data_IF_687342680789
#
_entry.id   IF_687342680789
#
_cell.length_a   1.000
_cell.length_b   1.000
_cell.length_c   1.000
_cell.angle_alpha   90.00
_cell.angle_beta   90.00
_cell.angle_gamma   90.00
#
_symmetry.space_group_name_H-M   'P 1'
#
loop_
_entity.id
_entity.type
_entity.pdbx_description
1 polymer ?
#
# COMPACT_ATOMS: atom_id res chain seq x y z
N UNK A 1 32.01 -23.10 -43.87
CA UNK A 1 30.51 -22.79 -43.54
C UNK A 1 30.06 -22.78 -41.88
N UNK A 2 31.24 -21.48 -41.48
CA UNK A 2 31.58 -21.19 -39.57
C UNK A 2 31.02 -19.54 -39.93
N UNK A 3 30.50 -18.85 -40.76
CA UNK A 3 30.34 -17.42 -41.00
C UNK A 3 29.46 -17.49 -41.36
N UNK A 4 28.53 -18.01 -42.05
CA UNK A 4 26.85 -18.06 -42.50
C UNK A 4 26.21 -18.47 -41.06
N UNK A 5 26.28 -19.20 -40.33
CA UNK A 5 25.94 -19.83 -38.84
C UNK A 5 25.49 -18.35 -38.25
N UNK A 6 26.90 -17.59 -38.43
CA UNK A 6 26.83 -16.30 -37.38
C UNK A 6 26.17 -15.23 -37.75
N UNK A 7 25.72 -15.27 -38.93
CA UNK A 7 25.05 -14.17 -39.31
C UNK A 7 23.70 -14.60 -39.14
N UNK A 8 23.09 -15.77 -39.26
CA UNK A 8 22.21 -16.52 -39.14
C UNK A 8 21.76 -16.24 -38.00
N UNK A 9 22.47 -16.33 -36.79
CA UNK A 9 22.14 -16.16 -35.52
C UNK A 9 21.96 -14.41 -34.74
N UNK A 10 22.76 -13.73 -35.90
CA UNK A 10 22.20 -12.38 -35.42
C UNK A 10 21.03 -11.32 -36.08
N UNK A 11 20.78 -12.46 -37.10
CA UNK A 11 19.74 -11.84 -37.72
C UNK A 11 17.87 -12.67 -36.83
N UNK A 12 18.24 -13.45 -36.23
CA UNK A 12 17.16 -14.28 -35.40
C UNK A 12 17.21 -13.17 -33.93
N UNK A 13 18.43 -13.10 -33.48
CA UNK A 13 18.23 -12.47 -32.22
C UNK A 13 17.79 -10.72 -32.61
N UNK A 14 18.17 -10.05 -33.25
CA UNK A 14 17.75 -8.87 -33.83
C UNK A 14 16.01 -8.80 -34.44
N UNK A 15 15.15 -10.22 -34.67
CA UNK A 15 14.21 -10.55 -34.73
C UNK A 15 13.22 -10.44 -33.74
N UNK A 16 13.79 -11.13 -32.46
CA UNK A 16 12.95 -11.31 -31.52
C UNK A 16 13.07 -9.98 -30.02
N UNK A 17 14.11 -8.79 -30.65
CA UNK A 17 14.10 -7.70 -30.05
C UNK A 17 12.60 -6.62 -30.69
N UNK A 18 12.50 -6.87 -31.49
CA UNK A 18 11.45 -5.67 -32.30
C UNK A 18 10.08 -6.60 -31.93
N UNK A 19 9.31 -6.88 -30.89
CA UNK A 19 8.15 -6.91 -30.07
C UNK A 19 8.31 -5.43 -29.28
N UNK A 20 8.66 -4.27 -29.97
CA UNK A 20 8.32 -3.11 -29.45
C UNK A 20 6.67 -3.36 -29.06
N UNK A 21 5.96 -3.32 -28.07
CA UNK A 21 4.50 -2.85 -27.68
C UNK A 21 4.42 -1.90 -28.02
N UNK A 22 3.53 -1.62 -28.89
CA UNK A 22 3.07 -0.11 -29.68
C UNK A 22 1.93 -0.07 -28.81
N UNK A 23 2.01 0.71 -27.33
CA UNK A 23 1.01 1.38 -26.71
C UNK A 23 0.24 1.90 -27.53
N UNK A 24 -0.70 1.96 -28.50
CA UNK A 24 -1.97 2.63 -28.67
C UNK A 24 -2.33 3.73 -27.95
N UNK A 25 -2.14 4.83 -28.11
CA UNK A 25 -2.44 6.32 -27.14
C UNK A 25 -3.82 5.97 -26.69
N UNK A 26 -4.47 5.82 -25.89
CA UNK A 26 -5.56 5.37 -25.29
C UNK A 26 -6.29 6.32 -26.03
N UNK A 27 -7.92 6.60 -26.62
CA UNK A 27 -8.43 7.58 -26.53
C UNK A 27 -8.75 8.75 -25.53
N UNK A 28 -8.83 9.53 -26.08
CA UNK A 28 -7.77 10.52 -25.31
C UNK A 28 -9.26 11.12 -24.02
N UNK A 29 -10.31 10.63 -24.48
CA UNK A 29 -11.60 10.61 -23.46
C UNK A 29 -11.32 9.59 -22.49
N UNK A 30 -11.30 8.61 -22.74
CA UNK A 30 -11.38 7.43 -22.10
C UNK A 30 -10.03 7.43 -21.02
N UNK A 31 -8.51 8.38 -21.45
CA UNK A 31 -7.94 8.58 -20.75
C UNK A 31 -8.07 9.33 -19.50
N UNK A 32 -8.62 10.77 -19.86
CA UNK A 32 -9.02 11.91 -18.99
C UNK A 32 -10.11 11.60 -17.85
N UNK A 33 -11.23 10.37 -18.47
CA UNK A 33 -12.14 10.10 -17.60
C UNK A 33 -11.67 9.22 -16.42
N UNK A 34 -11.01 8.09 -17.15
CA UNK A 34 -10.38 7.20 -15.83
C UNK A 34 -9.45 7.72 -15.33
N UNK A 35 -8.42 9.35 -15.30
CA UNK A 35 -7.48 10.12 -15.12
C UNK A 35 -8.90 11.19 -13.87
N UNK A 36 -9.81 11.60 -14.38
CA UNK A 36 -10.24 12.16 -13.07
C UNK A 36 -10.68 11.18 -11.94
N UNK A 37 -11.18 10.34 -11.97
CA UNK A 37 -11.50 9.27 -11.47
C UNK A 37 -10.47 9.24 -10.36
N UNK A 38 -9.33 8.19 -10.65
CA UNK A 38 -8.03 8.62 -10.07
C UNK A 38 -7.56 9.30 -9.12
N UNK A 39 -7.31 11.15 -9.85
CA UNK A 39 -6.73 11.86 -9.62
C UNK A 39 -8.44 12.28 -8.47
N UNK A 40 -9.13 12.18 -8.21
CA UNK A 40 -10.36 12.51 -7.08
C UNK A 40 -10.74 11.23 -6.32
N UNK A 41 -10.12 10.32 -6.09
CA UNK A 41 -10.00 8.63 -5.81
C UNK A 41 -10.61 9.13 -4.47
N UNK A 42 -12.04 8.53 -3.55
CA UNK A 42 -12.38 8.32 -2.19
C UNK A 42 -12.48 7.02 -2.57
N UNK A 43 -12.68 6.31 -0.86
CA UNK A 43 -13.33 5.39 -0.52
C UNK A 43 -14.40 5.56 0.88
N UNK A 44 -14.83 4.47 1.23
CA UNK A 44 -15.53 4.68 2.18
C UNK A 44 -15.04 4.40 4.18
N UNK A 45 -13.56 4.18 3.46
CA UNK A 45 -12.42 4.25 4.81
C UNK A 45 -11.60 5.29 4.58
N UNK A 46 -11.42 6.18 3.91
CA UNK A 46 -10.52 7.62 3.08
C UNK A 46 -11.68 8.41 2.28
N UNK A 47 -12.25 8.78 3.05
CA UNK A 47 -13.14 10.07 2.69
C UNK A 47 -12.54 11.56 2.05
N UNK A 48 -11.36 11.71 2.26
CA UNK A 48 -10.44 13.08 2.11
C UNK A 48 -10.38 12.46 0.23
N UNK A 49 -10.14 13.47 -0.44
CA UNK A 49 -9.77 13.21 -2.10
C UNK A 49 -8.34 13.03 -2.04
N UNK A 50 -7.77 11.93 -2.67
CA UNK A 50 -6.62 11.92 -3.14
C UNK A 50 -6.14 11.45 -4.53
N UNK A 51 -5.10 11.80 -5.28
CA UNK A 51 -4.85 11.40 -6.23
C UNK A 51 -3.72 9.82 -6.36
N UNK A 52 -4.37 8.93 -6.87
CA UNK A 52 -4.07 7.95 -6.73
C UNK A 52 -3.39 7.48 -7.63
N UNK A 53 -2.91 8.26 -9.05
CA UNK A 53 -2.57 7.64 -10.33
C UNK A 53 -1.03 8.03 -9.95
N UNK A 54 -0.23 7.12 -10.43
CA UNK A 54 1.51 6.93 -10.79
C UNK A 54 1.97 8.23 -11.85
N UNK A 55 2.20 9.21 -11.45
CA UNK A 55 2.76 10.41 -12.25
C UNK A 55 4.21 10.12 -13.11
N UNK A 56 4.91 9.37 -12.73
CA UNK A 56 6.07 8.68 -12.95
C UNK A 56 6.04 8.16 -14.55
N UNK A 57 4.83 7.47 -14.92
CA UNK A 57 4.89 6.72 -15.91
C UNK A 57 3.36 7.30 -16.80
N UNK A 58 3.43 6.57 -18.30
CA UNK A 58 2.09 6.21 -18.75
C UNK A 58 1.36 5.64 -17.96
N UNK A 59 0.77 6.27 -17.21
CA UNK A 59 -0.11 5.54 -16.32
C UNK A 59 -1.57 4.70 -16.48
N UNK A 60 -1.68 5.09 -17.99
CA UNK A 60 -3.02 4.34 -18.83
C UNK A 60 -2.29 4.31 -19.89
N UNK A 61 -2.74 2.50 -19.91
CA UNK A 61 -2.61 1.68 -21.47
C UNK A 61 -3.47 0.82 -22.07
N UNK A 62 -4.26 0.76 -23.08
CA UNK A 62 -4.71 0.31 -23.92
C UNK A 62 -4.19 -0.30 -25.00
N UNK A 63 -4.65 -1.35 -25.18
CA UNK A 63 -3.84 -2.69 -25.58
C UNK A 63 -4.69 -3.19 -26.78
N UNK A 64 -5.02 -3.09 -27.63
CA UNK A 64 -6.26 -3.35 -28.80
C UNK A 64 -5.99 -5.02 -28.97
N UNK A 65 -4.59 -4.95 -29.26
CA UNK A 65 -4.68 -6.35 -29.31
C UNK A 65 -4.68 -7.36 -28.61
N UNK A 66 -4.41 -7.30 -27.67
CA UNK A 66 -4.49 -8.12 -26.51
C UNK A 66 -6.24 -7.69 -25.85
N UNK A 67 -6.55 -6.82 -26.14
CA UNK A 67 -8.46 -5.90 -25.77
C UNK A 67 -7.66 -5.91 -24.05
N UNK A 68 -7.18 -5.45 -23.51
CA UNK A 68 -6.62 -4.86 -22.26
C UNK A 68 -6.00 -3.37 -22.02
N UNK A 69 -6.79 -3.13 -20.58
CA UNK A 69 -6.64 -1.64 -20.35
C UNK A 69 -5.73 -2.06 -18.98
N UNK A 70 -4.42 -1.12 -18.99
CA UNK A 70 -3.75 -1.67 -17.92
C UNK A 70 -3.97 -0.08 -17.12
N UNK A 71 -3.95 0.16 -15.68
CA UNK A 71 -4.10 1.71 -15.01
C UNK A 71 -2.87 1.47 -14.16
N UNK A 72 -2.06 1.86 -13.97
CA UNK A 72 -0.66 2.16 -13.02
C UNK A 72 -0.93 3.27 -11.53
N UNK A 73 -1.33 2.92 -10.55
CA UNK A 73 -1.41 3.21 -9.44
C UNK A 73 -0.34 3.68 -8.42
N UNK A 74 -0.26 4.93 -8.05
CA UNK A 74 0.49 5.17 -6.91
C UNK A 74 0.83 4.58 -5.45
N UNK A 75 2.23 4.68 -4.36
CA UNK A 75 2.04 3.99 -3.65
C UNK A 75 0.58 4.88 -2.32
N UNK A 76 0.40 5.96 -2.66
CA UNK A 76 -0.64 6.27 -1.76
C UNK A 76 -2.00 5.55 -2.18
N UNK A 77 -2.32 4.84 -3.08
CA UNK A 77 -3.36 4.13 -3.68
C UNK A 77 -3.21 2.32 -3.04
N UNK A 78 -1.89 2.29 -2.98
CA UNK A 78 -1.13 0.86 -2.69
C UNK A 78 -1.40 0.82 -1.21
N UNK A 79 -1.20 1.77 -0.02
CA UNK A 79 -1.52 1.92 0.89
C UNK A 79 -2.78 2.25 1.58
N UNK A 80 -4.05 1.73 0.79
CA UNK A 80 -5.17 1.62 1.20
C UNK A 80 -5.82 0.02 2.19
N UNK A 81 -6.91 -0.05 2.55
CA UNK A 81 -7.08 -1.23 3.45
C UNK A 81 -7.78 -2.07 2.04
N UNK A 82 -7.45 -2.46 1.18
CA UNK A 82 -8.23 -3.66 0.14
C UNK A 82 -9.14 -4.33 0.66
N UNK A 83 -9.96 -4.35 0.66
CA UNK A 83 -10.80 -5.54 0.36
C UNK A 83 -11.89 -5.58 -0.79
N UNK A 84 -12.22 -7.20 -0.76
CA UNK A 84 -12.81 -7.26 -2.31
C UNK A 84 -13.92 -6.69 -2.32
N UNK A 85 -14.24 -5.84 -1.53
CA UNK A 85 -15.78 -5.06 -2.38
C UNK A 85 -15.39 -3.67 -2.54
N UNK A 86 -14.04 -3.14 -2.00
CA UNK A 86 -13.36 -2.16 -2.83
C UNK A 86 -13.18 -2.76 -4.04
N UNK A 87 -12.35 -3.53 -4.22
CA UNK A 87 -11.27 -3.90 -5.54
C UNK A 87 -12.66 -4.03 -6.88
N UNK A 88 -13.93 -5.11 -6.08
CA UNK A 88 -14.61 -4.95 -7.19
C UNK A 88 -15.21 -3.37 -7.75
N UNK A 89 -15.71 -2.99 -6.75
CA UNK A 89 -15.89 -1.24 -6.97
C UNK A 89 -15.52 -0.86 -7.60
N UNK A 90 -13.75 -0.45 -7.60
CA UNK A 90 -12.85 0.25 -8.77
C UNK A 90 -12.86 -0.37 -9.69
N UNK A 91 -13.16 -1.85 -10.38
CA UNK A 91 -13.14 -2.53 -10.99
C UNK A 91 -14.88 -1.99 -12.01
N UNK A 92 -15.78 -2.39 -10.85
CA UNK A 92 -17.25 -1.37 -11.44
C UNK A 92 -17.45 -0.61 -12.05
N UNK A 93 -16.67 0.36 -11.61
CA UNK A 93 -16.67 2.33 -11.68
C UNK A 93 -15.54 2.65 -12.92
N UNK A 94 -14.33 1.80 -13.04
CA UNK A 94 -13.88 1.96 -14.88
C UNK A 94 -14.39 1.31 -15.87
N UNK A 95 -15.28 -0.15 -15.25
CA UNK A 95 -16.44 -0.50 -16.14
C UNK A 95 -16.98 0.81 -16.83
N UNK A 96 -17.74 1.41 -15.84
CA UNK A 96 -18.77 2.21 -16.12
C UNK A 96 -18.42 3.40 -17.12
N UNK A 97 -17.14 3.73 -16.72
CA UNK A 97 -16.31 4.98 -17.34
C UNK A 97 -16.25 4.31 -18.84
N UNK A 98 -15.88 3.26 -19.44
CA UNK A 98 -15.70 2.76 -20.76
C UNK A 98 -16.86 2.72 -21.23
N UNK A 99 -16.51 3.61 -22.85
CA UNK A 99 -17.13 3.44 -23.88
C UNK A 99 -17.60 1.58 -24.34
N UNK A 100 -18.90 1.47 -25.14
CA UNK A 100 -19.26 0.27 -25.84
C UNK A 100 -17.97 -0.51 -25.94
N UNK A 101 -17.63 -0.10 -26.94
CA UNK A 101 -16.26 -0.97 -27.66
C UNK A 101 -15.26 -1.37 -26.76
N UNK A 102 -15.38 -0.98 -25.50
CA UNK A 102 -14.26 -1.22 -24.49
C UNK A 102 -14.79 -1.72 -23.49
N UNK A 103 -15.76 -2.10 -22.80
CA UNK A 103 -16.47 -3.14 -21.90
C UNK A 103 -15.80 -4.04 -21.70
N UNK A 104 -16.21 -4.98 -22.92
CA UNK A 104 -15.35 -6.44 -22.80
C UNK A 104 -13.69 -6.69 -22.91
N UNK A 105 -12.76 -5.46 -22.65
CA UNK A 105 -12.07 -5.18 -22.67
C UNK A 105 -11.48 -6.08 -20.93
N UNK A 106 -10.43 -6.68 -20.47
CA UNK A 106 -9.90 -6.67 -19.46
C UNK A 106 -9.22 -5.65 -18.95
N UNK A 107 -9.90 -5.35 -17.39
CA UNK A 107 -8.65 -4.49 -16.62
C UNK A 107 -7.78 -4.86 -15.70
N UNK A 108 -6.60 -4.18 -16.11
CA UNK A 108 -5.82 -4.62 -14.77
C UNK A 108 -5.56 -2.94 -14.21
N UNK A 109 -5.60 -3.10 -12.66
CA UNK A 109 -5.32 -1.90 -12.04
C UNK A 109 -3.91 -2.59 -11.22
N UNK A 110 -2.98 -1.96 -11.32
CA UNK A 110 -1.83 -2.24 -10.60
C UNK A 110 -0.89 -1.16 -9.75
N UNK A 111 -0.93 -1.70 -8.53
CA UNK A 111 0.23 -1.17 -7.58
C UNK A 111 1.93 -1.84 -7.58
N UNK A 112 2.46 -1.21 -7.67
CA UNK A 112 3.76 -1.88 -7.29
C UNK A 112 4.04 -2.59 -8.36
N UNK A 113 3.32 -3.02 -9.69
CA UNK A 113 3.25 -4.04 -10.34
C UNK A 113 2.33 -5.18 -10.06
N UNK A 114 2.20 -5.23 -8.74
CA UNK A 114 0.85 -6.24 -8.54
C UNK A 114 -0.46 -5.69 -8.75
N UNK A 115 -1.71 -6.37 -9.45
CA UNK A 115 -2.86 -6.07 -9.72
C UNK A 115 -3.54 -6.07 -7.93
N UNK A 116 -4.62 -4.98 -7.74
CA UNK A 116 -4.97 -4.50 -6.91
C UNK A 116 -5.81 -5.93 -6.09
N UNK A 117 -6.44 -7.00 -6.95
CA UNK A 117 -7.02 -8.36 -6.26
C UNK A 117 -5.45 -8.84 -5.09
N UNK A 118 -4.33 -8.89 -5.66
CA UNK A 118 -3.95 -9.79 -4.81
C UNK A 118 -3.12 -8.52 -3.38
N UNK A 119 -3.65 -7.51 -3.64
CA UNK A 119 -3.30 -6.21 -2.48
C UNK A 119 -4.46 -6.67 -1.62
N UNK A 120 -5.50 -7.53 -1.60
CA UNK A 120 -6.63 -7.84 -0.32
C UNK A 120 -5.79 -9.05 0.24
N UNK A 121 -5.96 -8.74 1.70
CA UNK A 121 -5.16 -9.34 3.17
C UNK A 121 -5.79 -10.65 3.18
N UNK A 122 -5.09 -11.76 3.39
CA UNK A 122 -5.78 -13.44 3.40
C UNK A 122 -6.94 -13.61 4.02
N UNK A 123 -7.01 -12.50 5.34
CA UNK A 123 -8.02 -12.20 6.08
C UNK A 123 -9.73 -12.15 5.99
N UNK A 124 -9.40 -11.39 4.47
CA UNK A 124 -10.62 -11.13 3.67
C UNK A 124 -10.57 -12.19 2.20
N UNK A 125 -10.24 -13.07 2.63
CA UNK A 125 -9.68 -14.13 1.29
C UNK A 125 -10.79 -14.98 1.57
N UNK A 126 -11.97 -15.49 1.30
CA UNK A 126 -12.50 -16.94 1.39
C UNK A 126 -12.31 -18.29 0.63
N UNK A 127 -11.34 -18.03 -0.43
CA UNK A 127 -10.97 -18.76 -1.23
C UNK A 127 -9.58 -18.01 -2.43
N UNK A 128 -8.63 -19.06 -2.63
CA UNK A 128 -7.17 -18.86 -2.93
C UNK A 128 -6.23 -17.70 -2.19
N UNK A 129 -6.44 -18.65 -0.99
CA UNK A 129 -5.53 -18.02 0.36
C UNK A 129 -4.15 -17.90 -0.29
N UNK A 130 -3.97 -16.88 -0.03
CA UNK A 130 -2.12 -16.42 -0.83
C UNK A 130 -1.26 -16.97 -0.01
N UNK A 131 -0.55 -18.56 -0.16
CA UNK A 131 -0.08 -18.89 1.17
C UNK A 131 1.88 -18.38 1.36
N UNK A 132 1.62 -17.49 0.13
CA UNK A 132 3.35 -16.69 0.38
C UNK A 132 3.56 -15.80 1.64
N UNK A 133 2.01 -15.41 2.01
CA UNK A 133 1.34 -14.04 2.81
C UNK A 133 1.24 -15.16 3.94
N UNK A 134 1.55 -16.48 4.47
CA UNK A 134 0.80 -17.18 5.73
C UNK A 134 2.50 -17.27 6.04
N UNK A 135 2.27 -16.89 7.71
CA UNK A 135 3.94 -17.42 8.46
C UNK A 135 3.47 -18.96 8.17
N UNK A 136 5.43 -19.27 7.76
CA UNK A 136 6.10 -20.52 7.62
C UNK A 136 5.60 -21.12 9.23
N UNK A 137 5.71 -22.43 9.46
CA UNK A 137 5.75 -22.87 10.51
C UNK A 137 7.68 -22.58 10.94
N UNK A 138 7.03 -21.70 11.74
CA UNK A 138 8.56 -21.23 12.70
C UNK A 138 8.59 -22.45 13.88
N UNK A 139 8.86 -23.75 13.45
CA UNK A 139 9.67 -24.56 14.01
C UNK A 139 10.56 -23.80 15.01
N UNK A 140 10.62 -22.81 15.84
CA UNK A 140 11.24 -22.29 17.32
C UNK A 140 11.25 -23.33 18.12
N UNK A 141 12.45 -23.88 18.19
CA UNK A 141 13.02 -25.18 19.32
C UNK A 141 13.45 -24.41 20.27
N UNK A 142 13.39 -23.20 20.66
CA UNK A 142 14.26 -22.26 21.35
C UNK A 142 13.29 -22.23 22.96
N UNK A 143 13.77 -21.15 23.53
CA UNK A 143 13.09 -20.59 24.84
C UNK A 143 12.16 -19.70 24.13
N UNK A 144 10.57 -19.62 24.46
CA UNK A 144 9.48 -18.80 24.33
C UNK A 144 9.92 -17.81 24.45
N UNK A 145 9.53 -16.80 22.89
CA UNK A 145 10.23 -15.17 23.02
C UNK A 145 9.64 -14.36 24.02
N UNK A 146 7.74 -14.88 24.64
CA UNK A 146 7.34 -14.04 25.27
C UNK A 146 6.72 -15.10 26.66
N UNK A 147 7.07 -15.39 27.44
CA UNK A 147 7.02 -16.11 28.69
C UNK A 147 5.87 -15.59 30.22
N UNK A 148 4.69 -16.48 30.41
CA UNK A 148 4.69 -16.47 31.16
C UNK A 148 3.10 -15.03 31.22
N UNK A 149 3.11 -15.22 29.74
CA UNK A 149 2.05 -14.20 29.43
C UNK A 149 0.44 -14.46 29.82
N UNK A 150 0.27 -15.58 30.00
CA UNK A 150 -0.91 -15.94 30.72
C UNK A 150 -1.39 -16.50 31.99
N UNK A 151 0.09 -16.12 32.85
CA UNK A 151 0.30 -16.50 34.12
C UNK A 151 0.17 -15.13 35.01
N UNK A 152 -0.14 -15.14 36.06
CA UNK A 152 -0.27 -14.24 37.07
C UNK A 152 1.75 -13.89 36.99
N UNK A 153 2.18 -12.58 36.87
CA UNK A 153 3.59 -12.48 36.80
C UNK A 153 3.72 -11.58 38.08
N UNK A 154 4.92 -12.47 39.00
CA UNK A 154 5.29 -11.45 39.94
C UNK A 154 6.50 -10.90 39.29
N UNK A 155 6.29 -9.72 39.11
CA UNK A 155 7.71 -8.47 39.10
C UNK A 155 8.40 -8.38 39.99
N UNK A 156 9.42 -8.55 39.75
CA UNK A 156 10.36 -8.76 41.18
C UNK A 156 10.69 -7.25 42.02
N UNK A 157 10.87 -6.67 40.73
CA UNK A 157 11.36 -5.39 40.86
C UNK A 157 10.80 -4.56 39.96
N UNK A 158 10.03 -4.60 39.10
CA UNK A 158 9.26 -3.59 38.20
C UNK A 158 9.94 -2.83 37.09
N UNK A 159 9.41 -1.24 37.16
CA UNK A 159 10.40 -0.59 36.81
C UNK A 159 10.45 0.83 38.11
N UNK A 160 10.07 0.54 39.04
CA UNK A 160 10.33 1.16 40.27
C UNK A 160 11.81 2.13 40.09
N UNK A 161 11.82 3.18 40.30
CA UNK A 161 12.51 3.93 40.16
C UNK A 161 13.65 4.57 39.06
N UNK A 162 13.25 4.04 37.50
CA UNK A 162 13.05 4.32 36.46
C UNK A 162 12.93 5.28 35.30
N UNK A 163 13.77 5.87 35.09
CA UNK A 163 13.12 7.24 34.43
C UNK A 163 13.53 7.11 32.88
N UNK A 164 11.86 6.81 32.51
CA UNK A 164 11.98 6.39 30.64
C UNK A 164 11.16 7.87 29.75
N UNK A 165 11.91 8.29 28.93
CA UNK A 165 11.66 9.32 28.02
C UNK A 165 11.04 8.35 26.67
N UNK A 166 10.08 8.60 26.70
CA UNK A 166 8.88 7.89 25.52
C UNK A 166 8.54 9.01 24.94
N UNK A 167 8.79 9.05 23.63
CA UNK A 167 8.37 9.86 22.32
C UNK A 167 6.97 9.15 21.73
N UNK A 168 5.73 9.97 21.46
CA UNK A 168 4.75 9.37 21.16
C UNK A 168 4.62 9.70 18.80
N UNK A 169 5.67 9.33 18.74
CA UNK A 169 6.58 9.42 17.28
C UNK A 169 5.95 11.21 16.62
N UNK A 170 6.43 11.38 15.37
CA UNK A 170 6.92 12.45 14.87
C UNK A 170 6.31 13.84 15.32
N UNK A 171 4.53 13.64 15.07
CA UNK A 171 3.43 14.67 15.43
C UNK A 171 3.51 15.91 14.09
N UNK A 172 3.15 16.52 14.52
CA UNK A 172 2.77 17.92 13.33
C UNK A 172 3.37 19.10 13.24
N UNK A 173 4.10 19.53 12.23
CA UNK A 173 4.93 20.48 12.07
C UNK A 173 4.43 21.54 11.12
N UNK A 174 5.11 22.72 11.41
CA UNK A 174 4.35 24.11 10.55
C UNK A 174 5.25 23.90 9.29
N UNK A 175 4.85 24.04 8.32
CA UNK A 175 5.28 24.04 6.84
C UNK A 175 5.24 25.54 6.20
N UNK A 176 6.46 26.54 6.69
CA UNK A 176 6.40 27.50 5.89
C UNK A 176 6.30 27.69 4.39
N UNK A 177 6.52 26.80 3.55
CA UNK A 177 6.20 26.65 2.43
C UNK A 177 4.69 27.12 1.83
N UNK A 178 3.78 26.00 2.55
CA UNK A 178 2.13 26.14 2.72
C UNK A 178 1.71 27.14 3.35
N UNK A 179 2.13 27.56 4.55
CA UNK A 179 2.02 28.46 5.90
C UNK A 179 0.82 27.50 6.65
N UNK A 180 0.68 25.94 6.39
CA UNK A 180 0.01 25.29 7.40
C UNK A 180 0.75 24.02 8.00
N UNK A 181 -0.21 23.69 9.35
CA UNK A 181 0.03 22.79 9.86
C UNK A 181 0.07 21.58 9.17
N UNK A 182 1.21 20.40 9.39
CA UNK A 182 1.16 18.99 8.66
C UNK A 182 1.25 18.37 9.42
N UNK A 183 0.99 16.85 9.41
CA UNK A 183 1.72 15.99 10.01
C UNK A 183 3.23 15.43 8.90
N UNK A 184 3.60 14.81 9.54
CA UNK A 184 5.60 14.85 9.22
C UNK A 184 5.13 13.43 8.60
N UNK A 185 4.29 12.66 8.84
CA UNK A 185 4.10 11.23 7.95
C UNK A 185 3.38 11.27 7.35
N UNK A 186 2.91 10.77 6.01
CA UNK A 186 2.20 10.73 5.14
C UNK A 186 0.89 9.69 5.75
N UNK A 187 -0.41 9.88 4.45
CA UNK A 187 -1.22 8.90 5.35
C UNK A 187 -1.15 7.68 5.01
N UNK A 188 -1.60 6.43 5.97
CA UNK A 188 -1.62 4.90 6.23
C UNK A 188 -2.68 4.66 6.23
N UNK A 189 -3.58 3.79 6.08
CA UNK A 189 -4.72 3.05 5.83
C UNK A 189 -5.33 4.28 6.23
N UNK A 190 -6.04 5.67 5.89
CA UNK A 190 -6.60 6.56 5.92
C UNK A 190 -6.26 6.99 7.40
N UNK A 191 -5.18 7.26 8.27
CA UNK A 191 -5.03 7.84 8.88
C UNK A 191 -3.26 8.35 8.63
N UNK A 192 -3.00 8.78 9.49
CA UNK A 192 -1.13 9.06 9.57
C UNK A 192 -0.69 7.86 10.52
N UNK A 193 0.26 8.27 10.05
CA UNK A 193 1.68 6.93 11.03
C UNK A 193 2.08 7.89 12.64
N UNK A 194 1.78 8.93 12.73
CA UNK A 194 1.80 9.88 13.50
C UNK A 194 0.52 9.73 14.73
N UNK A 195 -0.60 9.77 13.87
CA UNK A 195 -1.64 9.42 14.79
C UNK A 195 -1.93 7.84 15.23
N UNK A 196 -2.16 6.80 14.21
CA UNK A 196 -1.86 5.61 14.70
C UNK A 196 -0.83 5.70 16.23
N UNK A 197 0.45 5.81 16.13
CA UNK A 197 1.62 5.85 17.08
C UNK A 197 0.55 6.17 18.61
N UNK A 198 0.66 7.38 17.91
CA UNK A 198 -0.26 7.88 19.80
C UNK A 198 -1.19 7.38 20.42
N UNK A 199 -2.06 7.20 19.40
CA UNK A 199 -3.31 6.33 20.12
C UNK A 199 -3.11 4.79 20.63
N UNK A 200 -2.12 4.61 20.63
CA UNK A 200 -1.57 3.52 21.55
C UNK A 200 -0.43 3.69 22.93
N UNK A 201 0.50 5.15 22.36
CA UNK A 201 1.48 5.21 23.20
C UNK A 201 1.26 5.81 24.02
N UNK A 202 -0.21 6.94 24.13
CA UNK A 202 -0.76 7.90 24.94
C UNK A 202 -1.35 7.18 25.64
N UNK A 203 -2.74 6.73 25.45
CA UNK A 203 -3.66 6.51 26.51
C UNK A 203 -2.95 4.81 26.90
N UNK A 204 -1.89 3.95 26.03
CA UNK A 204 -2.12 2.31 27.00
C UNK A 204 -0.69 2.46 27.49
N UNK A 205 0.10 2.42 26.52
CA UNK A 205 1.58 2.48 26.86
C UNK A 205 2.35 3.39 27.79
N UNK A 206 2.36 4.29 28.19
CA UNK A 206 2.68 5.00 28.91
C UNK A 206 1.96 5.04 30.37
N UNK A 207 0.53 5.18 30.34
CA UNK A 207 -0.01 4.52 32.27
C UNK A 207 0.50 3.00 32.10
N UNK A 208 0.43 2.10 31.15
CA UNK A 208 1.59 0.89 31.46
C UNK A 208 3.02 1.04 32.29
N UNK A 209 3.38 1.68 31.83
CA UNK A 209 4.91 1.97 32.40
C UNK A 209 5.03 2.50 33.64
N UNK A 210 4.42 3.59 33.94
CA UNK A 210 4.22 4.49 35.06
C UNK A 210 3.32 3.18 35.90
N UNK A 211 2.31 2.48 35.81
CA UNK A 211 1.91 1.66 36.82
C UNK A 211 2.87 0.43 36.96
N UNK A 212 4.00 -0.01 36.27
CA UNK A 212 4.93 -0.43 36.72
C UNK A 212 6.01 0.15 37.39
N UNK A 213 5.78 1.44 38.02
CA UNK A 213 6.63 2.33 39.09
C UNK A 213 7.54 2.97 38.04
N UNK A 214 7.30 3.38 36.78
CA UNK A 214 8.40 4.10 36.17
C UNK A 214 8.08 5.78 36.10
N UNK A 215 8.86 6.35 35.88
CA UNK A 215 9.03 7.93 35.87
C UNK A 215 9.14 8.10 34.55
N UNK A 216 7.92 8.52 34.01
CA UNK A 216 7.77 8.41 32.36
C UNK A 216 7.98 10.01 31.74
N UNK A 217 9.06 10.56 30.79
CA UNK A 217 8.61 11.79 30.22
C UNK A 217 8.52 11.81 28.83
N UNK A 218 7.69 12.82 28.47
CA UNK A 218 7.12 12.99 27.05
C UNK A 218 7.61 14.30 26.61
N UNK A 219 8.04 14.24 25.37
CA UNK A 219 8.25 15.39 24.77
C UNK A 219 7.45 16.07 24.24
N UNK A 220 6.33 16.30 24.36
CA UNK A 220 5.08 16.53 23.84
C UNK A 220 4.16 16.22 25.30
N UNK A 221 2.75 17.25 24.86
CA UNK A 221 1.91 17.04 25.56
C UNK A 221 1.02 15.58 25.41
N UNK A 222 0.73 15.47 26.61
CA UNK A 222 -0.55 14.14 26.42
C UNK A 222 -1.57 13.91 25.88
N UNK A 223 -2.52 15.60 25.91
CA UNK A 223 -3.64 15.71 24.91
C UNK A 223 -3.87 15.67 23.68
#
# INVERSE_FOLDING_TARGET
MTIMLKRLAVFLTAAMCITVLSAQKVDRTVALSIAEYFNNYTSDRCVTKFVALDRRRNNIILNKKSQELTIYCNDAFYAQPFTPDMVKRVYDDIRALLPLKYKKYKIRVLCKGKPIDDCIPNIYRKKGVDKSRLWGKLEYEGNPWVKDHSRPFRVKYGLEGRHLAVGQSHGRYYSVADSLWKWQRPYLFCTTEDLFTQSIVVPFLIPMLENAGALVYTPRERD
#
